data_IF_815879053311
#
_entry.id   IF_815879053311
#
_cell.length_a   1.000
_cell.length_b   1.000
_cell.length_c   1.000
_cell.angle_alpha   90.00
_cell.angle_beta   90.00
_cell.angle_gamma   90.00
#
_symmetry.space_group_name_H-M   'P 1'
#
loop_
_entity.id
_entity.type
_entity.pdbx_description
1 polymer ?
#
# COMPACT_ATOMS: atom_id res chain seq x y z
N UNK A 1 31.47 6.02 22.63
CA UNK A 1 29.98 6.46 22.59
C UNK A 1 28.52 5.75 22.32
N UNK A 2 28.10 5.70 23.19
CA UNK A 2 26.61 4.52 23.12
C UNK A 2 25.58 5.33 21.65
N UNK A 3 25.10 4.99 20.82
CA UNK A 3 24.23 5.74 20.59
C UNK A 3 22.92 5.27 20.84
N UNK A 4 21.97 6.47 20.87
CA UNK A 4 20.49 6.37 21.65
C UNK A 4 19.81 6.29 20.57
N UNK A 5 19.36 4.94 19.83
CA UNK A 5 18.29 4.91 18.94
C UNK A 5 16.86 5.53 19.72
N UNK A 6 16.13 6.11 19.13
CA UNK A 6 14.91 6.66 19.32
C UNK A 6 14.05 6.39 17.12
N UNK A 7 13.04 5.25 17.72
CA UNK A 7 12.07 5.20 16.94
C UNK A 7 11.20 6.56 16.80
N UNK A 8 10.93 6.71 15.77
CA UNK A 8 9.77 8.06 15.26
C UNK A 8 8.52 7.97 14.96
N UNK A 9 8.26 6.50 15.10
CA UNK A 9 6.76 6.08 14.17
C UNK A 9 6.97 5.98 12.70
N UNK A 10 5.73 5.64 11.92
CA UNK A 10 5.39 5.64 10.55
C UNK A 10 5.48 7.38 10.28
N UNK A 11 6.48 8.27 9.95
CA UNK A 11 5.96 9.20 8.85
C UNK A 11 5.59 9.21 7.47
N UNK A 12 3.94 8.94 7.83
CA UNK A 12 2.90 8.66 6.59
C UNK A 12 2.69 10.43 6.70
N UNK A 13 2.51 11.01 4.99
CA UNK A 13 1.82 11.92 4.51
C UNK A 13 0.27 12.05 5.15
N UNK A 14 -0.17 12.57 6.16
CA UNK A 14 -1.14 12.66 6.44
C UNK A 14 -2.20 13.16 5.88
N UNK A 15 -1.99 13.80 5.15
CA UNK A 15 -3.12 15.02 3.85
C UNK A 15 -2.31 15.19 2.61
N UNK A 16 -3.32 14.31 1.93
CA UNK A 16 -2.65 14.36 0.79
C UNK A 16 -3.50 15.41 -0.39
N UNK A 17 -2.90 16.61 -0.79
CA UNK A 17 -3.27 17.34 -1.22
C UNK A 17 -4.39 17.74 -1.91
N UNK A 18 -5.65 18.74 -2.02
CA UNK A 18 -7.15 18.97 -2.12
C UNK A 18 -7.16 18.59 -3.41
N UNK A 19 -6.03 19.36 -4.60
CA UNK A 19 -6.39 19.61 -5.97
C UNK A 19 -4.82 18.81 -6.18
N UNK A 20 -4.66 17.83 -6.87
CA UNK A 20 -3.78 17.10 -7.65
C UNK A 20 -3.96 16.67 -8.68
N UNK A 21 -5.34 17.02 -9.71
CA UNK A 21 -6.02 16.39 -10.94
C UNK A 21 -6.28 14.72 -10.96
N UNK A 22 -6.19 14.40 -9.75
CA UNK A 22 -6.43 12.96 -9.55
C UNK A 22 -8.34 12.62 -9.48
N UNK A 23 -8.85 14.05 -9.83
CA UNK A 23 -10.44 13.86 -8.95
C UNK A 23 -11.05 12.65 -10.44
N UNK A 24 -10.81 12.29 -11.02
CA UNK A 24 -11.26 11.17 -11.91
C UNK A 24 -11.29 9.90 -11.54
N UNK A 25 -10.21 9.63 -10.96
CA UNK A 25 -9.64 8.34 -10.04
C UNK A 25 -10.20 8.04 -8.87
N UNK A 26 -10.73 9.43 -7.92
CA UNK A 26 -11.19 8.94 -6.96
C UNK A 26 -12.66 9.10 -7.24
N UNK A 27 -13.59 9.63 -7.92
CA UNK A 27 -14.65 9.42 -8.58
C UNK A 27 -14.73 8.60 -8.56
N UNK A 28 -13.62 7.56 -9.32
CA UNK A 28 -14.40 6.28 -10.26
C UNK A 28 -14.20 4.98 -8.82
N UNK A 29 -13.34 4.90 -7.46
CA UNK A 29 -13.29 4.45 -6.39
C UNK A 29 -14.47 4.62 -5.35
N UNK A 30 -15.16 6.06 -6.04
CA UNK A 30 -16.58 6.57 -4.97
C UNK A 30 -17.31 5.86 -5.26
N UNK A 31 -17.43 5.13 -6.74
CA UNK A 31 -18.46 4.42 -6.94
C UNK A 31 -18.54 2.76 -7.07
N UNK A 32 -17.26 2.20 -6.47
CA UNK A 32 -16.99 1.06 -5.63
C UNK A 32 -17.88 1.01 -4.62
N UNK A 33 -18.37 -0.53 -4.14
CA UNK A 33 -18.70 -0.87 -3.09
C UNK A 33 -17.00 -1.08 -1.87
N UNK A 34 -17.54 -0.79 -0.73
CA UNK A 34 -16.32 -0.71 0.25
C UNK A 34 -15.53 -2.06 0.08
N UNK A 35 -14.18 -1.65 0.47
CA UNK A 35 -13.25 -3.15 -0.06
C UNK A 35 -13.58 -3.63 -0.72
N UNK A 36 -14.12 -3.36 -2.05
CA UNK A 36 -14.34 -3.88 -3.19
C UNK A 36 -13.10 -4.09 -4.44
N UNK A 37 -11.89 -3.08 -4.12
CA UNK A 37 -11.00 -2.85 -5.24
C UNK A 37 -9.64 -3.17 -5.01
N UNK A 38 -8.73 -3.80 -5.49
CA UNK A 38 -7.32 -3.60 -4.98
C UNK A 38 -6.30 -2.89 -5.66
N UNK A 39 -5.46 -2.23 -4.42
CA UNK A 39 -4.48 -1.37 -5.94
C UNK A 39 -3.80 -2.04 -5.87
N UNK A 40 -2.55 -2.36 -6.42
CA UNK A 40 -1.53 -2.74 -7.34
C UNK A 40 -0.03 -1.74 -7.31
N UNK A 41 0.83 -1.79 -6.44
CA UNK A 41 1.96 -0.91 -6.97
C UNK A 41 3.30 -1.58 -6.27
N UNK A 42 4.14 -1.24 -7.52
CA UNK A 42 5.26 -2.08 -7.35
C UNK A 42 6.50 -1.24 -6.68
N UNK A 43 6.10 0.24 -6.48
CA UNK A 43 7.13 1.24 -6.05
C UNK A 43 7.74 2.06 -7.05
N UNK A 44 8.68 2.92 -6.58
CA UNK A 44 9.35 4.09 -7.44
C UNK A 44 10.52 3.07 -8.27
N UNK A 45 10.81 2.29 -7.51
CA UNK A 45 12.45 1.62 -8.35
C UNK A 45 12.69 0.80 -8.90
N UNK A 46 11.33 -0.17 -9.11
CA UNK A 46 10.91 -1.32 -9.57
C UNK A 46 10.42 -1.36 -11.09
N UNK A 47 11.05 -1.83 -12.15
CA UNK A 47 10.22 -2.00 -13.35
C UNK A 47 9.87 -3.08 -13.77
N UNK A 48 9.02 -3.47 -13.85
CA UNK A 48 7.98 -4.68 -14.18
C UNK A 48 8.53 -5.54 -15.37
N UNK A 49 8.71 -6.67 -15.54
CA UNK A 49 9.56 -7.28 -16.92
C UNK A 49 8.36 -7.75 -17.76
N UNK A 50 8.18 -7.74 -18.69
CA UNK A 50 6.48 -7.99 -19.78
C UNK A 50 6.29 -9.47 -19.51
N UNK A 51 6.39 -10.33 -19.07
CA UNK A 51 6.08 -11.76 -18.49
C UNK A 51 5.43 -11.67 -17.22
N UNK A 52 5.69 -10.77 -16.13
CA UNK A 52 5.46 -10.47 -15.01
C UNK A 52 4.08 -9.22 -15.24
N UNK A 53 4.03 -8.71 -15.84
CA UNK A 53 3.14 -7.58 -16.53
C UNK A 53 1.73 -8.58 -17.14
N UNK A 54 2.53 -9.76 -17.76
CA UNK A 54 1.40 -10.28 -18.32
C UNK A 54 0.84 -10.82 -17.07
N UNK A 55 1.62 -11.62 -16.47
CA UNK A 55 0.69 -12.57 -14.97
C UNK A 55 -0.17 -12.00 -14.62
N UNK A 56 0.32 -10.73 -14.33
CA UNK A 56 -0.29 -9.78 -12.94
C UNK A 56 -1.71 -9.00 -13.85
N UNK A 57 -1.55 -9.02 -15.41
CA UNK A 57 -2.91 -8.79 -16.38
C UNK A 57 -3.76 -10.03 -16.22
N UNK A 58 -3.18 -10.98 -16.91
CA UNK A 58 -4.00 -12.04 -16.59
C UNK A 58 -4.77 -12.24 -15.50
N UNK A 59 -4.04 -12.40 -14.02
CA UNK A 59 -4.77 -12.41 -12.90
C UNK A 59 -5.72 -11.43 -12.09
N UNK A 60 -5.42 -10.10 -12.72
CA UNK A 60 -6.45 -8.97 -12.72
C UNK A 60 -7.71 -9.11 -13.52
N UNK A 61 -7.44 -9.52 -14.56
CA UNK A 61 -8.93 -10.05 -15.85
C UNK A 61 -9.33 -11.08 -15.27
N UNK A 62 -8.52 -12.79 -15.49
CA UNK A 62 -9.73 -13.69 -15.79
C UNK A 62 -9.87 -14.05 -14.55
N UNK A 63 -8.94 -13.96 -13.19
CA UNK A 63 -8.88 -14.85 -12.16
C UNK A 63 -9.31 -14.45 -10.74
N UNK A 64 -9.06 -13.26 -10.89
CA UNK A 64 -9.75 -12.38 -9.71
C UNK A 64 -11.33 -12.06 -10.01
N UNK A 65 -10.94 -11.32 -10.96
CA UNK A 65 -12.31 -10.41 -11.52
C UNK A 65 -12.89 -9.82 -10.56
N UNK A 66 -11.82 -8.94 -10.13
CA UNK A 66 -12.75 -7.62 -8.61
C UNK A 66 -12.10 -6.24 -9.36
N UNK A 67 -12.46 -5.55 -8.78
CA UNK A 67 -12.26 -3.99 -9.33
C UNK A 67 -10.84 -3.81 -8.75
N UNK A 68 -9.70 -3.14 -9.24
CA UNK A 68 -8.83 -2.58 -9.81
C UNK A 68 -7.98 -1.65 -9.98
N UNK A 69 -7.05 -0.87 -9.37
CA UNK A 69 -6.23 0.37 -9.56
C UNK A 69 -4.80 -0.61 -9.75
N UNK A 70 -4.24 -0.37 -10.87
CA UNK A 70 -2.74 -0.63 -11.23
C UNK A 70 -2.03 0.34 -11.76
N UNK A 71 -1.01 0.73 -11.37
CA UNK A 71 0.12 1.70 -11.34
C UNK A 71 1.14 0.93 -11.79
N UNK A 72 1.43 1.25 -13.53
CA UNK A 72 2.53 0.38 -14.47
C UNK A 72 3.64 1.39 -14.72
N UNK A 73 4.43 1.08 -14.58
CA UNK A 73 5.78 2.04 -14.87
C UNK A 73 6.52 1.31 -16.14
N UNK A 74 7.38 1.85 -17.15
CA UNK A 74 7.92 1.37 -18.23
C UNK A 74 9.09 2.10 -17.98
N UNK A 75 10.44 1.05 -18.24
CA UNK A 75 11.82 1.63 -18.45
C UNK A 75 11.72 2.39 -20.07
N UNK A 76 12.17 3.87 -19.89
CA UNK A 76 12.72 4.99 -20.63
C UNK A 76 11.45 5.88 -20.66
N UNK A 77 11.96 7.30 -21.72
CA UNK A 77 11.36 8.25 -21.71
C UNK A 77 10.26 8.18 -23.33
N UNK A 78 8.98 8.25 -22.62
CA UNK A 78 8.26 9.27 -23.46
C UNK A 78 7.58 8.37 -25.02
N UNK A 79 7.75 7.03 -25.48
CA UNK A 79 7.21 6.88 -26.47
C UNK A 79 6.50 4.99 -26.40
N UNK A 80 6.28 4.81 -25.26
CA UNK A 80 5.75 3.34 -24.93
C UNK A 80 4.16 3.59 -24.66
N UNK A 81 3.08 3.62 -25.05
CA UNK A 81 2.00 3.49 -24.72
C UNK A 81 1.61 2.23 -24.09
N UNK A 82 0.74 2.62 -22.69
CA UNK A 82 0.34 1.63 -21.63
C UNK A 82 -0.55 0.35 -22.70
N UNK A 83 -1.19 0.45 -23.91
CA UNK A 83 -1.67 -0.16 -24.81
C UNK A 83 -0.58 -1.56 -25.49
N UNK A 84 0.40 -0.87 -25.88
CA UNK A 84 1.55 -1.62 -26.53
C UNK A 84 1.98 -2.68 -25.30
N UNK A 85 1.75 -2.29 -24.01
CA UNK A 85 2.79 -3.27 -23.18
C UNK A 85 1.72 -3.95 -22.32
N UNK A 86 0.71 -3.79 -22.43
CA UNK A 86 -0.53 -4.69 -21.75
C UNK A 86 -0.48 -5.89 -23.13
N UNK A 87 -1.45 -7.08 -22.76
CA UNK A 87 -2.05 -7.79 -23.13
C UNK A 87 -3.11 -6.98 -24.67
N UNK A 88 -2.86 -7.59 -25.56
CA UNK A 88 -4.31 -7.46 -26.23
C UNK A 88 -6.00 -7.12 -26.31
N UNK A 89 -5.98 -6.08 -26.11
CA UNK A 89 -7.53 -5.93 -25.91
C UNK A 89 -7.96 -5.79 -24.23
N UNK A 90 -6.79 -5.48 -23.57
CA UNK A 90 -6.99 -5.61 -21.87
C UNK A 90 -7.69 -4.54 -21.42
N UNK A 91 -7.38 -3.61 -21.89
CA UNK A 91 -8.22 -2.13 -21.77
C UNK A 91 -9.55 -2.49 -21.76
N UNK A 92 -9.71 -2.81 -22.76
CA UNK A 92 -11.26 -2.59 -23.69
C UNK A 92 -12.22 -3.73 -22.69
N UNK A 93 -11.33 -5.09 -22.17
CA UNK A 93 -12.09 -6.23 -20.88
C UNK A 93 -12.45 -5.12 -20.02
N UNK A 94 -11.37 -4.52 -19.10
CA UNK A 94 -11.46 -4.53 -18.19
C UNK A 94 -11.57 -2.88 -17.31
N UNK A 95 -12.27 -1.86 -18.80
CA UNK A 95 -12.49 -0.53 -18.49
C UNK A 95 -13.53 -0.22 -17.56
N UNK A 96 -14.24 -0.97 -17.30
CA UNK A 96 -15.29 -0.99 -16.69
C UNK A 96 -15.39 -1.35 -14.70
N UNK A 97 -13.92 -2.57 -14.78
CA UNK A 97 -13.24 -2.55 -13.06
C UNK A 97 -12.13 -2.10 -12.96
N UNK A 98 -11.41 -1.90 -14.05
CA UNK A 98 -9.70 -1.39 -13.76
C UNK A 98 -9.95 0.02 -14.66
N UNK A 99 -8.67 0.37 -13.40
CA UNK A 99 -7.89 1.88 -14.36
C UNK A 99 -6.61 1.52 -14.14
N UNK A 100 -6.04 1.72 -14.88
CA UNK A 100 -4.42 1.81 -15.01
C UNK A 100 -4.18 3.61 -14.97
N UNK A 101 -2.66 3.61 -13.76
CA UNK A 101 -2.38 4.50 -13.65
C UNK A 101 -0.76 4.39 -13.96
N UNK A 102 -0.57 5.71 -15.26
CA UNK A 102 0.57 5.64 -15.49
C UNK A 102 1.63 6.77 -14.47
N UNK A 103 3.12 6.54 -14.37
CA UNK A 103 4.27 7.27 -13.65
C UNK A 103 4.09 7.17 -12.10
N UNK A 104 2.88 7.99 -11.60
CA UNK A 104 2.70 8.09 -10.07
C UNK A 104 1.15 8.39 -10.03
N UNK A 105 0.51 7.74 -9.22
CA UNK A 105 -0.17 7.79 -8.32
C UNK A 105 -0.11 8.35 -6.90
N UNK A 106 -1.63 9.11 -6.85
CA UNK A 106 -1.66 9.36 -5.30
C UNK A 106 -1.99 8.53 -4.25
N UNK A 107 -1.11 7.51 -3.72
CA UNK A 107 -0.71 6.10 -3.15
C UNK A 107 -1.67 6.40 -1.53
N UNK A 108 -1.23 7.27 -0.72
CA UNK A 108 -1.97 7.36 0.16
C UNK A 108 -3.70 7.71 0.38
N UNK A 109 -3.58 8.60 -0.76
CA UNK A 109 -5.17 8.86 -1.20
C UNK A 109 -6.06 7.87 -1.29
N UNK A 110 -5.28 6.28 -2.19
CA UNK A 110 -5.52 5.54 -2.76
C UNK A 110 -6.13 4.73 -1.65
N UNK A 111 -4.87 4.46 -0.89
CA UNK A 111 -5.02 3.59 0.52
C UNK A 111 -5.99 4.03 1.16
N UNK A 112 -6.11 5.22 1.68
CA UNK A 112 -6.90 5.71 2.58
C UNK A 112 -8.95 5.59 2.03
N UNK A 113 -8.73 5.76 0.73
CA UNK A 113 -10.42 5.29 0.06
C UNK A 113 -11.06 3.96 0.85
N UNK A 114 -12.48 4.25 1.25
CA UNK A 114 -12.99 2.80 1.55
C UNK A 114 -13.50 2.17 0.78
N UNK A 115 -13.64 1.82 -0.20
CA UNK A 115 -13.38 1.20 -1.56
C UNK A 115 -12.35 0.08 -1.43
N UNK A 116 -10.99 0.13 -0.90
CA UNK A 116 -9.88 0.17 -1.42
C UNK A 116 -9.95 -1.41 0.15
N UNK A 117 -9.58 -2.50 -0.58
CA UNK A 117 -9.84 -3.83 0.14
C UNK A 117 -8.57 -4.53 0.63
N UNK A 118 -7.65 -4.35 -0.24
CA UNK A 118 -6.40 -4.76 -0.20
C UNK A 118 -5.09 -4.32 -1.44
N UNK A 119 -3.27 -4.78 -1.05
CA UNK A 119 -2.61 -3.88 -1.20
C UNK A 119 -1.81 -4.70 -2.10
N UNK A 120 -1.85 -5.07 -3.66
CA UNK A 120 -0.75 -5.75 -4.03
C UNK A 120 0.93 -4.78 -4.02
N UNK A 121 1.40 -5.53 -3.23
CA UNK A 121 2.91 -4.05 -2.72
C UNK A 121 4.29 -5.16 -2.81
N UNK A 122 5.34 -4.50 -3.64
CA UNK A 122 6.31 -5.07 -3.29
C UNK A 122 6.76 -5.12 -2.01
N UNK A 123 6.40 -4.98 -1.21
CA UNK A 123 6.82 -4.14 0.41
C UNK A 123 8.03 -3.96 0.45
N UNK A 124 8.14 -2.69 -0.13
CA UNK A 124 8.84 -1.51 0.33
C UNK A 124 8.58 -0.87 1.93
N UNK A 125 9.27 -0.41 2.77
CA UNK A 125 8.99 -0.13 3.94
C UNK A 125 8.22 1.07 3.86
N UNK A 126 8.33 2.26 2.98
CA UNK A 126 7.30 3.26 3.41
C UNK A 126 5.96 2.89 2.78
N UNK A 127 5.75 2.10 1.50
CA UNK A 127 4.54 1.07 0.84
C UNK A 127 3.76 0.69 2.24
N UNK A 128 4.64 0.14 2.71
CA UNK A 128 4.33 -1.16 4.13
C UNK A 128 3.73 -0.25 5.47
N UNK A 129 3.98 1.15 5.34
CA UNK A 129 4.02 1.91 6.61
C UNK A 129 2.54 2.73 5.96
N UNK A 130 2.17 2.81 5.30
CA UNK A 130 1.13 3.63 4.54
C UNK A 130 -0.01 2.43 4.40
N UNK A 131 0.15 1.32 3.79
CA UNK A 131 -1.17 0.81 4.33
C UNK A 131 -1.26 0.37 5.62
N UNK A 132 -0.25 0.15 6.56
CA UNK A 132 -0.94 -0.25 7.89
C UNK A 132 -1.76 0.94 8.64
N UNK A 133 -1.29 2.27 8.10
CA UNK A 133 -1.30 3.47 9.11
C UNK A 133 -2.92 3.94 8.38
N UNK A 134 -3.39 3.44 6.89
CA UNK A 134 -4.46 3.60 6.50
C UNK A 134 -5.59 2.16 6.65
N UNK A 135 -5.27 1.13 7.49
CA UNK A 135 -5.85 -0.02 7.11
C UNK A 135 -6.23 -1.01 6.61
N UNK A 136 -5.29 -0.96 5.69
CA UNK A 136 -5.25 -2.17 4.35
C UNK A 136 -4.52 -3.24 4.11
N UNK A 137 -4.96 -4.30 4.06
CA UNK A 137 -4.05 -5.38 3.53
C UNK A 137 -2.90 -5.41 2.69
N UNK A 138 -2.25 -6.28 3.09
CA UNK A 138 -0.75 -6.39 2.12
C UNK A 138 -0.73 -7.59 1.59
N UNK A 139 -1.26 -7.78 -0.20
CA UNK A 139 -0.95 -9.04 -0.77
C UNK A 139 0.61 -8.58 -0.98
N UNK A 140 1.43 -9.75 -0.51
CA UNK A 140 3.07 -9.50 -0.48
C UNK A 140 3.35 -10.16 -1.77
N UNK A 141 4.32 -9.60 -2.41
CA UNK A 141 4.91 -9.66 -3.79
C UNK A 141 6.13 -9.10 -3.81
N UNK A 142 7.33 -9.58 -3.10
CA UNK A 142 8.46 -8.74 -3.25
C UNK A 142 9.70 -9.31 -4.36
N UNK A 143 10.16 -8.18 -4.53
CA UNK A 143 10.80 -7.81 -5.65
C UNK A 143 12.68 -7.70 -5.78
N UNK A 144 13.36 -7.22 -4.29
CA UNK A 144 14.65 -6.78 -4.16
C UNK A 144 14.77 -6.23 -3.23
N UNK A 145 16.09 -6.18 -2.39
CA UNK A 145 16.61 -5.44 -1.41
C UNK A 145 15.94 -5.77 -0.20
N UNK A 146 15.38 -5.71 1.03
CA UNK A 146 15.05 -5.61 1.99
C UNK A 146 13.36 -6.42 2.12
N UNK A 147 13.18 -6.09 0.62
CA UNK A 147 11.96 -6.70 0.42
C UNK A 147 11.35 -7.96 0.80
N UNK A 148 11.99 -9.24 0.71
CA UNK A 148 11.46 -10.48 1.18
C UNK A 148 11.59 -10.49 2.79
N UNK A 149 12.50 -9.74 3.36
CA UNK A 149 12.36 -9.60 4.74
C UNK A 149 10.89 -9.44 5.58
N UNK A 150 11.08 -7.79 4.49
CA UNK A 150 9.47 -7.46 5.19
C UNK A 150 7.92 -7.94 4.62
N UNK A 151 8.26 -8.65 3.87
CA UNK A 151 7.12 -9.55 3.21
C UNK A 151 6.79 -10.67 4.59
N UNK A 152 8.19 -10.96 4.97
CA UNK A 152 7.61 -12.15 6.20
C UNK A 152 7.30 -11.08 7.13
N UNK A 153 7.70 -9.93 7.36
CA UNK A 153 7.29 -9.55 8.69
C UNK A 153 5.53 -9.34 8.41
N UNK A 154 4.90 -8.76 7.57
CA UNK A 154 3.71 -8.88 6.90
C UNK A 154 2.90 -10.24 7.24
N UNK A 155 3.16 -11.24 6.94
CA UNK A 155 2.64 -12.57 7.36
C UNK A 155 2.75 -12.77 8.75
N UNK A 156 3.86 -12.07 9.36
CA UNK A 156 4.27 -13.11 10.74
C UNK A 156 2.99 -11.74 11.88
N UNK A 157 2.79 -10.55 11.54
CA UNK A 157 2.41 -9.24 11.87
C UNK A 157 0.57 -9.99 11.89
N UNK A 158 0.65 -10.88 10.74
CA UNK A 158 -1.10 -11.34 10.66
C UNK A 158 -1.31 -9.76 9.39
N UNK A 159 -0.75 -9.01 8.92
CA UNK A 159 -1.34 -7.67 8.74
C UNK A 159 -1.32 -8.34 6.66
N UNK A 160 -0.73 -9.25 6.41
CA UNK A 160 -0.84 -9.37 4.91
C UNK A 160 -0.74 -10.88 4.87
N UNK A 161 -0.92 -11.34 3.12
CA UNK A 161 -0.35 -12.53 2.97
C UNK A 161 0.47 -12.37 2.18
N UNK A 162 1.42 -13.53 1.85
CA UNK A 162 2.43 -13.73 0.73
C UNK A 162 2.28 -14.56 -0.34
N UNK A 163 1.98 -13.92 -1.92
CA UNK A 163 2.12 -14.98 -2.93
C UNK A 163 2.87 -15.43 -2.86
N UNK A 164 2.84 -17.00 -3.24
CA UNK A 164 3.52 -18.13 -3.71
C UNK A 164 4.33 -18.31 -4.67
N UNK A 165 5.93 -18.19 -4.84
CA UNK A 165 6.56 -18.34 -6.29
C UNK A 165 6.54 -20.12 -6.18
N UNK A 166 6.24 -20.11 -8.15
CA UNK A 166 6.45 -21.69 -8.80
C UNK A 166 7.99 -22.14 -8.58
N UNK A 167 8.17 -23.26 -8.72
CA UNK A 167 9.45 -23.91 -8.54
C UNK A 167 10.53 -23.50 -9.13
N UNK A 168 10.26 -22.42 -10.07
CA UNK A 168 10.86 -21.70 -10.78
C UNK A 168 11.62 -20.07 -10.30
N UNK A 169 10.80 -20.40 -8.87
CA UNK A 169 10.95 -18.35 -8.58
C UNK A 169 9.89 -17.51 -9.03
N UNK A 170 8.93 -18.40 -9.67
CA UNK A 170 8.35 -16.90 -10.56
C UNK A 170 6.70 -16.91 -9.56
N UNK A 171 6.04 -15.58 -9.89
CA UNK A 171 4.59 -15.36 -9.27
C UNK A 171 3.63 -15.53 -10.43
N UNK A 172 2.86 -16.80 -10.33
CA UNK A 172 2.30 -17.44 -11.40
C UNK A 172 0.79 -16.65 -11.32
N UNK A 173 -0.08 -16.38 -12.71
CA UNK A 173 -1.19 -15.83 -12.79
C UNK A 173 -2.33 -16.07 -11.62
N UNK A 174 -2.27 -17.65 -11.91
CA UNK A 174 -3.19 -18.67 -11.10
C UNK A 174 -2.91 -17.88 -9.45
N UNK A 175 -1.71 -17.99 -8.59
CA UNK A 175 -1.90 -17.80 -7.58
C UNK A 175 -1.91 -16.19 -6.73
N UNK A 176 -1.54 -15.12 -8.31
CA UNK A 176 -1.95 -14.08 -8.25
C UNK A 176 -3.44 -13.85 -7.52
N UNK A 177 -4.35 -14.45 -9.14
CA UNK A 177 -5.66 -14.23 -8.91
C UNK A 177 -6.15 -14.95 -7.47
N UNK A 178 -6.18 -16.32 -7.43
CA UNK A 178 -6.44 -16.38 -6.13
C UNK A 178 -6.39 -15.82 -4.80
N UNK A 179 -5.24 -15.50 -4.55
CA UNK A 179 -5.10 -14.42 -3.15
C UNK A 179 -5.52 -13.25 -3.38
N UNK A 180 -5.74 -12.32 -4.46
CA UNK A 180 -6.12 -11.36 -4.79
C UNK A 180 -7.63 -11.05 -4.17
N UNK A 181 -8.25 -12.52 -5.31
CA UNK A 181 -9.67 -12.83 -4.46
C UNK A 181 -9.93 -13.34 -3.40
N UNK A 182 -9.32 -14.22 -2.39
CA UNK A 182 -9.40 -14.43 -1.06
C UNK A 182 -9.36 -13.16 0.03
N UNK A 183 -8.18 -12.35 -0.54
CA UNK A 183 -8.16 -11.15 0.57
C UNK A 183 -9.18 -9.59 0.15
N UNK A 184 -9.25 -10.16 -1.23
CA UNK A 184 -10.71 -8.71 -1.69
C UNK A 184 -12.26 -8.99 -1.08
N UNK A 185 -12.55 -10.35 -1.60
CA UNK A 185 -13.59 -10.74 -1.34
C UNK A 185 -14.14 -12.00 -0.42
N UNK A 186 -13.05 -13.02 0.07
CA UNK A 186 -12.81 -14.16 0.83
C UNK A 186 -12.72 -13.89 2.04
N UNK A 187 -13.15 -14.87 3.22
CA UNK A 187 -13.13 -14.32 4.77
C UNK A 187 -11.95 -13.89 4.63
N UNK A 188 -11.06 -14.60 4.34
CA UNK A 188 -9.36 -14.24 4.61
C UNK A 188 -9.24 -12.80 5.09
N UNK A 189 -9.90 -12.26 3.92
CA UNK A 189 -9.81 -10.78 3.64
C UNK A 189 -10.14 -9.71 5.05
N UNK A 190 -11.43 -10.45 5.59
CA UNK A 190 -12.24 -9.93 7.07
C UNK A 190 -11.16 -9.54 8.33
N UNK A 191 -10.55 -10.53 7.92
CA UNK A 191 -9.81 -11.11 9.74
C UNK A 191 -8.29 -10.19 9.40
N UNK A 192 -7.69 -10.04 7.74
CA UNK A 192 -6.69 -9.25 7.80
C UNK A 192 -6.65 -7.77 7.90
N UNK A 193 -8.12 -7.55 7.37
CA UNK A 193 -8.87 -6.11 7.68
C UNK A 193 -8.81 -5.88 9.30
N UNK A 194 -9.49 -6.61 9.66
CA UNK A 194 -9.44 -6.33 11.43
C UNK A 194 -7.77 -6.49 12.13
N UNK A 195 -7.02 -7.29 11.65
CA UNK A 195 -5.78 -7.40 12.17
C UNK A 195 -5.36 -6.27 11.66
N UNK A 196 -5.38 -5.68 10.68
CA UNK A 196 -4.17 -4.36 10.41
C UNK A 196 -4.90 -2.78 11.15
N UNK A 197 -6.38 -3.00 11.41
CA UNK A 197 -6.89 -2.07 12.19
C UNK A 197 -6.06 -1.86 13.47
N UNK A 198 -6.11 -3.48 13.81
CA UNK A 198 -5.07 -3.39 15.75
C UNK A 198 -4.15 -3.05 15.03
N UNK A 199 -2.96 -2.83 13.80
CA UNK A 199 -1.92 -2.57 14.07
C UNK A 199 -2.15 -1.09 13.73
N UNK A 200 -2.79 -0.75 12.80
CA UNK A 200 -2.99 0.87 12.70
C UNK A 200 -3.09 1.31 14.30
N UNK A 201 -4.37 1.17 14.77
CA UNK A 201 -4.41 1.95 16.19
C UNK A 201 -2.78 2.11 17.18
N UNK A 202 -2.22 0.75 17.32
CA UNK A 202 -1.13 0.56 18.42
C UNK A 202 -0.14 0.90 17.50
N UNK A 203 -0.07 1.68 16.47
CA UNK A 203 1.24 2.54 15.44
C UNK A 203 0.58 3.92 15.77
N UNK A 204 -0.36 4.12 15.63
CA UNK A 204 -0.52 6.00 15.74
C UNK A 204 -0.72 6.13 17.25
N UNK A 205 -1.07 5.52 18.75
CA UNK A 205 -1.00 5.44 19.91
C UNK A 205 0.74 5.68 20.48
N UNK A 206 1.55 4.78 19.44
CA UNK A 206 2.87 4.55 20.26
C UNK A 206 3.65 5.51 18.74
N UNK A 207 3.16 6.25 17.91
CA UNK A 207 3.87 6.92 17.41
C UNK A 207 3.59 8.81 17.76
N UNK A 208 2.47 8.74 18.52
CA UNK A 208 2.77 10.20 19.70
C UNK A 208 3.74 10.11 20.69
N UNK A 209 3.73 8.97 20.90
CA UNK A 209 4.91 8.65 22.64
C UNK A 209 6.06 9.10 21.85
N UNK A 210 6.66 8.02 20.66
CA UNK A 210 8.07 8.14 20.33
C UNK A 210 7.91 9.42 19.66
N UNK A 211 7.24 10.66 19.00
CA UNK A 211 7.64 11.81 19.09
C UNK A 211 7.70 12.50 19.66
N UNK A 212 6.77 12.24 21.06
CA UNK A 212 7.23 12.90 22.31
C UNK A 212 8.20 13.38 22.50
N UNK A 213 9.20 11.71 23.15
CA UNK A 213 10.44 11.06 23.58
C UNK A 213 11.43 11.50 22.07
N UNK A 214 11.22 11.98 21.32
CA UNK A 214 12.47 12.67 20.36
C UNK A 214 12.37 14.03 20.53
N UNK A 215 11.03 14.68 20.89
CA UNK A 215 11.08 16.36 21.05
C UNK A 215 12.14 16.70 22.50
N UNK A 216 11.69 15.78 23.69
CA UNK A 216 12.69 16.01 24.96
C UNK A 216 13.85 15.68 24.71
N UNK A 217 14.51 14.96 23.75
CA UNK A 217 15.69 14.31 23.10
C UNK A 217 16.57 15.25 22.46
N UNK A 218 15.98 16.20 22.23
CA UNK A 218 16.74 17.08 21.06
C UNK A 218 16.10 18.60 21.71
N UNK A 219 15.39 18.60 22.61
CA UNK A 219 15.32 20.01 23.97
C UNK A 219 16.22 19.54 24.61
N UNK A 220 16.99 18.76 25.20
CA UNK A 220 17.91 18.26 26.12
C UNK A 220 19.41 18.21 25.55
N UNK A 221 19.59 18.27 24.55
CA UNK A 221 20.88 18.35 23.67
C UNK A 221 21.21 20.06 23.49
N UNK A 222 19.79 20.40 22.73
CA UNK A 222 19.94 22.03 22.30
C UNK A 222 19.87 23.02 23.87
N UNK A 223 20.09 22.15 25.01
CA UNK A 223 20.55 22.95 26.14
C UNK A 223 19.05 23.94 27.11
N UNK A 224 18.34 23.46 26.96
CA UNK A 224 16.69 24.21 27.20
C UNK A 224 16.25 23.21 27.66
N UNK A 225 15.99 23.26 29.31
CA UNK A 225 15.43 22.69 30.27
C UNK A 225 14.16 22.83 30.35
N UNK A 226 13.37 21.89 29.88
CA UNK A 226 11.64 21.73 29.59
C UNK A 226 11.14 22.44 28.46
N UNK A 227 10.75 21.60 28.20
CA UNK A 227 9.56 22.04 27.19
C UNK A 227 8.18 22.46 28.32
N UNK A 228 8.12 23.18 28.90
CA UNK A 228 7.02 23.50 29.29
C UNK A 228 6.15 24.17 28.31
N UNK A 229 4.82 23.18 27.61
CA UNK A 229 3.79 24.32 27.78
C UNK A 229 3.53 22.79 25.82
N UNK A 230 2.82 21.70 26.37
CA UNK A 230 2.22 21.40 25.19
C UNK A 230 0.52 21.58 25.25
N UNK A 231 0.19 22.01 24.89
CA UNK A 231 -1.26 22.04 24.88
C UNK A 231 -1.77 20.65 24.81
N UNK A 232 -2.78 20.46 26.21
CA UNK A 232 -3.62 19.35 26.29
C UNK A 232 -4.69 19.91 25.20
N UNK A 233 -4.79 19.08 24.39
CA UNK A 233 -6.29 19.37 23.54
C UNK A 233 -6.95 18.19 24.38
N UNK A 234 -7.71 18.15 25.14
CA UNK A 234 -8.50 16.99 26.16
C UNK A 234 -9.74 17.34 24.96
N UNK A 235 -9.78 16.56 23.98
CA UNK A 235 -11.19 16.05 22.85
C UNK A 235 -12.16 15.75 23.97
N UNK A 236 -13.16 16.77 24.83
CA UNK A 236 -13.90 16.45 25.54
C UNK A 236 -15.26 16.09 24.74
N UNK A 237 -15.41 14.79 24.98
CA UNK A 237 -17.11 14.68 23.79
C UNK A 237 -18.16 15.04 24.45
N UNK A 238 -18.97 16.21 23.58
CA UNK A 238 -20.40 16.11 23.28
C UNK A 238 -20.60 15.47 22.71
#
# INVERSE_FOLDING_TARGET
MERKIVPVGPLVSADPSPDDGNSDLMEWLGKKGEFSTVFVSFGSEYFLKREEIEEIAYALEALSNVNFLWVVRFPGDEEKRVQDELPGGFLERTQERGKIIEKWAPQAKILGHPSVGGFVSHCGWNSLMESIHFGVPIIAMPKQFDQPVNAKLVVELGVGVGVDRDERGRFTREEIGKVIKDVVVGKIGQELRRKVWEKRELLRANGEEEIDGLVQEIAQLCGKSSVEGAPQSRIELQ
#
